data_IF_162167485718
#
_entry.id   IF_162167485718
#
_cell.length_a   1.000
_cell.length_b   1.000
_cell.length_c   1.000
_cell.angle_alpha   90.00
_cell.angle_beta   90.00
_cell.angle_gamma   90.00
#
_symmetry.space_group_name_H-M   'P 1'
#
loop_
_entity.id
_entity.type
_entity.pdbx_description
1 polymer ?
#
# COMPACT_ATOMS: atom_id res chain seq x y z
N UNK A 1 -10.87 2.73 6.26
CA UNK A 1 -12.18 3.50 5.39
C UNK A 1 -12.11 2.36 4.15
N UNK A 2 -10.91 3.20 3.62
CA UNK A 2 -10.69 2.97 2.30
C UNK A 2 -10.51 1.35 1.47
N UNK A 3 -10.77 0.14 2.76
CA UNK A 3 -10.11 -1.40 2.03
C UNK A 3 -11.43 -1.42 2.90
N UNK A 4 -12.67 -0.77 2.50
CA UNK A 4 -14.03 -1.24 2.81
C UNK A 4 -14.21 -2.88 1.72
N UNK A 5 -14.71 -3.95 2.08
CA UNK A 5 -15.26 -4.67 1.12
C UNK A 5 -13.80 -5.07 0.58
N UNK A 6 -12.45 -5.19 0.92
CA UNK A 6 -11.70 -6.21 0.66
C UNK A 6 -12.00 -7.75 1.32
N UNK A 7 -11.08 -8.79 0.47
CA UNK A 7 -11.00 -9.87 0.63
C UNK A 7 -9.76 -10.30 0.92
N UNK A 8 -9.29 -10.29 2.11
CA UNK A 8 -7.70 -10.22 2.49
C UNK A 8 -7.63 -11.82 2.30
N UNK A 9 -5.95 -12.25 1.64
CA UNK A 9 -5.61 -13.35 1.68
C UNK A 9 -6.17 -14.14 0.41
N UNK A 10 -7.25 -14.05 -0.42
CA UNK A 10 -7.67 -13.99 -1.89
C UNK A 10 -7.92 -13.50 -3.03
N UNK A 11 -8.13 -11.94 -3.12
CA UNK A 11 -8.00 -11.42 -3.31
C UNK A 11 -7.14 -9.90 -3.65
N UNK A 12 -7.00 -9.56 -2.27
CA UNK A 12 -6.25 -8.55 -1.62
C UNK A 12 -5.57 -8.99 -1.00
N UNK A 13 -4.00 -8.84 -1.11
CA UNK A 13 -3.15 -9.11 -0.29
C UNK A 13 -2.29 -7.74 0.01
N UNK A 14 -1.49 -7.96 1.34
CA UNK A 14 -0.07 -7.11 2.14
C UNK A 14 1.18 -7.94 2.11
N UNK A 15 2.23 -6.97 2.24
CA UNK A 15 3.62 -7.48 2.95
C UNK A 15 4.13 -6.70 3.56
N UNK A 16 3.09 -6.13 4.64
CA UNK A 16 3.12 -5.16 5.84
C UNK A 16 3.35 -6.43 7.16
N UNK A 17 2.42 -7.50 6.97
CA UNK A 17 2.09 -8.47 8.07
C UNK A 17 2.99 -9.86 7.54
N UNK A 18 3.51 -10.73 8.19
CA UNK A 18 4.03 -11.53 8.44
C UNK A 18 3.16 -12.98 7.85
N UNK A 19 1.97 -12.66 8.37
CA UNK A 19 1.11 -13.94 7.63
C UNK A 19 0.64 -13.23 5.73
N UNK A 20 0.38 -12.21 5.60
CA UNK A 20 -0.11 -11.60 4.98
C UNK A 20 1.48 -11.74 3.57
N UNK A 21 2.20 -11.39 3.98
CA UNK A 21 3.72 -11.45 2.93
C UNK A 21 3.84 -12.94 2.74
N UNK A 22 3.68 -14.12 4.24
CA UNK A 22 3.24 -15.67 3.60
C UNK A 22 2.34 -15.86 2.49
N UNK A 23 1.29 -15.31 2.24
CA UNK A 23 -0.10 -15.64 1.74
C UNK A 23 0.13 -14.90 0.27
N UNK A 24 0.63 -13.52 0.34
CA UNK A 24 1.23 -13.17 -0.96
C UNK A 24 2.04 -14.02 -1.58
N UNK A 25 3.33 -14.68 -1.14
CA UNK A 25 4.27 -15.16 -1.62
C UNK A 25 3.94 -16.48 -2.25
N UNK A 26 2.98 -17.12 -1.79
CA UNK A 26 2.26 -17.98 -1.88
C UNK A 26 1.71 -17.88 -3.64
N UNK A 27 0.60 -16.90 -3.75
CA UNK A 27 -0.25 -16.66 -4.48
C UNK A 27 0.86 -16.61 -5.46
N UNK A 28 1.75 -15.52 -5.19
CA UNK A 28 2.75 -14.94 -6.62
C UNK A 28 3.22 -16.03 -7.32
N UNK A 29 3.49 -17.35 -6.67
CA UNK A 29 4.10 -18.30 -7.35
C UNK A 29 2.96 -18.94 -8.13
N UNK A 30 1.98 -19.24 -8.12
CA UNK A 30 1.03 -20.11 -8.71
C UNK A 30 0.01 -18.98 -9.43
N UNK A 31 0.35 -17.88 -8.94
CA UNK A 31 -0.54 -16.69 -10.10
C UNK A 31 0.08 -16.59 -11.97
N UNK A 32 -0.49 -16.85 -12.71
CA UNK A 32 -0.64 -16.73 -14.20
C UNK A 32 -0.09 -15.59 -14.83
N UNK A 33 -0.22 -14.90 -14.10
CA UNK A 33 -0.86 -13.31 -15.02
C UNK A 33 -1.64 -12.56 -14.78
N UNK A 34 -2.07 -11.27 -15.21
CA UNK A 34 -3.41 -10.40 -15.27
C UNK A 34 -2.71 -9.07 -14.59
N UNK A 35 -3.61 -8.20 -13.94
CA UNK A 35 -3.55 -7.04 -13.52
C UNK A 35 -2.96 -7.17 -12.50
N UNK A 36 -2.07 -6.48 -11.92
CA UNK A 36 -1.25 -6.44 -10.78
C UNK A 36 -1.53 -5.08 -10.20
N UNK A 37 -2.57 -4.40 -9.36
CA UNK A 37 -2.23 -3.47 -8.99
C UNK A 37 -1.51 -3.57 -7.54
N UNK A 38 -0.45 -2.61 -7.23
CA UNK A 38 0.47 -2.08 -6.35
C UNK A 38 -0.20 -0.99 -5.61
N UNK A 39 -0.80 -0.61 -4.31
CA UNK A 39 -1.36 -0.04 -3.86
C UNK A 39 -0.97 0.85 -2.31
N UNK A 40 -1.53 2.38 -2.51
CA UNK A 40 -0.94 2.57 -0.84
C UNK A 40 -2.52 3.21 -0.90
N UNK A 41 -3.16 2.89 0.55
CA UNK A 41 -4.62 3.17 0.76
C UNK A 41 -4.29 4.58 1.48
N UNK A 42 -3.57 4.76 1.94
CA UNK A 42 -3.25 6.35 2.45
C UNK A 42 -1.52 6.32 3.05
N UNK A 43 -1.55 8.06 3.32
CA UNK A 43 -0.59 8.20 4.13
C UNK A 43 -0.77 8.92 5.36
N UNK A 44 -0.16 8.72 6.28
CA UNK A 44 1.65 8.57 5.93
C UNK A 44 1.73 6.79 6.45
N UNK A 45 2.40 6.51 5.69
CA UNK A 45 2.81 4.84 5.61
C UNK A 45 4.34 4.56 6.62
N UNK A 46 4.26 3.39 7.25
CA UNK A 46 5.20 3.17 7.96
C UNK A 46 6.64 2.98 6.54
N UNK A 47 6.46 2.63 5.65
CA UNK A 47 7.68 2.74 5.14
C UNK A 47 7.45 3.34 3.55
N UNK A 48 8.39 4.62 3.44
CA UNK A 48 7.36 5.18 1.89
C UNK A 48 8.13 4.69 0.96
N UNK A 49 9.26 3.86 0.95
CA UNK A 49 9.88 3.06 -0.24
C UNK A 49 9.14 1.70 -0.35
N UNK A 50 8.69 1.34 0.82
CA UNK A 50 8.43 -0.32 0.45
C UNK A 50 7.22 -0.59 -0.50
N UNK A 51 5.95 0.51 -0.92
CA UNK A 51 5.56 -0.11 -2.23
C UNK A 51 5.87 0.24 -3.38
N UNK A 52 7.18 1.11 -3.44
CA UNK A 52 7.87 0.89 -4.75
C UNK A 52 9.19 -0.27 -4.91
N UNK A 53 9.69 -0.55 -3.75
CA UNK A 53 10.94 -1.57 -3.60
C UNK A 53 10.10 -2.59 -4.03
N UNK A 54 8.62 -3.05 -3.89
CA UNK A 54 7.83 -4.54 -4.08
C UNK A 54 7.57 -4.54 -5.44
N UNK A 55 6.89 -2.99 -5.96
CA UNK A 55 7.00 -2.94 -7.03
C UNK A 55 8.20 -3.04 -8.39
N UNK A 56 8.75 -2.74 -8.31
CA UNK A 56 10.22 -3.14 -8.87
C UNK A 56 10.97 -4.80 -8.74
N UNK A 57 10.77 -5.15 -7.50
CA UNK A 57 10.92 -6.74 -6.96
C UNK A 57 10.03 -7.50 -8.35
N UNK A 58 8.09 -7.18 -7.92
CA UNK A 58 7.44 -7.78 -8.45
C UNK A 58 8.18 -7.64 -10.06
N UNK A 59 8.50 -6.38 -11.00
CA UNK A 59 9.12 -6.44 -11.91
C UNK A 59 10.13 -7.51 -12.07
N UNK A 60 11.01 -7.40 -11.58
CA UNK A 60 12.07 -8.31 -11.62
C UNK A 60 11.73 -10.23 -11.15
N UNK A 61 10.86 -10.33 -10.36
CA UNK A 61 10.64 -11.47 -10.31
C UNK A 61 9.68 -12.06 -11.64
N UNK A 62 8.54 -11.47 -11.99
CA UNK A 62 8.05 -11.93 -13.41
C UNK A 62 8.80 -12.16 -14.88
N UNK A 63 10.11 -10.85 -14.82
CA UNK A 63 11.06 -11.47 -15.45
C UNK A 63 11.88 -12.90 -15.38
N UNK A 64 12.24 -13.31 -14.34
CA UNK A 64 12.86 -14.11 -13.76
C UNK A 64 12.10 -15.56 -13.86
N UNK A 65 10.49 -15.36 -14.16
CA UNK A 65 9.42 -16.07 -14.44
C UNK A 65 9.42 -16.62 -15.66
N UNK A 66 9.86 -15.53 -16.54
CA UNK A 66 9.73 -15.51 -18.14
C UNK A 66 8.33 -15.52 -18.60
N UNK A 67 7.62 -14.59 -17.22
CA UNK A 67 6.15 -14.24 -17.75
C UNK A 67 5.71 -12.03 -17.59
N UNK A 68 7.06 -11.65 -17.87
CA UNK A 68 6.22 -10.18 -17.29
C UNK A 68 5.49 -9.89 -18.23
N UNK A 69 5.84 -9.95 -19.63
CA UNK A 69 4.77 -9.98 -20.53
C UNK A 69 3.12 -10.07 -20.89
N UNK A 70 3.05 -11.00 -19.82
CA UNK A 70 1.55 -11.92 -18.83
C UNK A 70 1.17 -11.09 -18.10
N UNK A 71 1.65 -9.50 -17.18
CA UNK A 71 1.65 -9.25 -16.60
C UNK A 71 1.39 -7.65 -16.42
N UNK A 72 0.04 -6.97 -16.25
CA UNK A 72 -0.12 -5.66 -16.56
C UNK A 72 0.33 -5.06 -14.89
N UNK A 73 1.52 -4.02 -14.49
CA UNK A 73 1.28 -3.47 -13.29
C UNK A 73 1.33 -2.16 -13.72
N UNK A 74 0.38 -1.99 -12.40
CA UNK A 74 0.07 -0.31 -12.25
C UNK A 74 0.45 -0.14 -10.78
N UNK A 75 1.38 0.72 -10.35
CA UNK A 75 1.42 1.13 -9.43
C UNK A 75 0.17 2.48 -9.01
N UNK A 76 -0.76 2.37 -7.66
CA UNK A 76 -1.48 3.24 -7.60
C UNK A 76 -1.05 4.19 -5.98
N UNK A 77 -1.06 5.65 -6.10
CA UNK A 77 -1.01 6.08 -5.16
C UNK A 77 -1.91 7.61 -4.78
N UNK A 78 -2.21 7.71 -3.66
CA UNK A 78 -2.92 8.97 -3.17
C UNK A 78 -1.71 10.70 -3.04
N UNK A 79 -0.95 10.16 -3.57
CA UNK A 79 0.07 10.94 -3.78
C UNK A 79 0.01 11.63 -5.20
N UNK A 80 0.31 12.74 -5.40
CA UNK A 80 0.65 13.46 -6.90
C UNK A 80 1.78 13.17 -7.57
N UNK A 81 2.72 11.78 -7.36
CA UNK A 81 3.35 11.01 -8.07
C UNK A 81 3.95 9.98 -7.31
N UNK A 82 4.96 9.60 -8.26
CA UNK A 82 5.37 8.55 -7.55
C UNK A 82 6.06 8.30 -5.88
N UNK A 83 6.34 9.57 -5.05
CA UNK A 83 7.20 9.57 -4.31
C UNK A 83 7.16 10.83 -3.46
N UNK A 84 7.37 10.93 -2.13
CA UNK A 84 6.72 12.08 -1.32
C UNK A 84 7.72 13.16 -1.55
N UNK A 85 9.25 13.30 -2.61
CA UNK A 85 9.97 13.78 -2.57
C UNK A 85 10.09 14.53 -4.06
N UNK A 86 10.26 15.85 -4.53
CA UNK A 86 10.21 15.88 -6.03
C UNK A 86 10.88 15.51 -6.60
N UNK A 87 12.51 15.36 -6.36
CA UNK A 87 13.76 14.84 -7.41
C UNK A 87 13.58 13.37 -7.31
N UNK A 88 13.15 12.51 -6.42
CA UNK A 88 13.18 11.27 -6.04
C UNK A 88 11.39 10.56 -7.10
N UNK A 89 10.56 11.77 -7.49
CA UNK A 89 9.53 11.53 -7.98
C UNK A 89 10.07 11.53 -9.47
N UNK A 90 10.47 12.28 -9.80
CA UNK A 90 11.02 12.37 -11.51
C UNK A 90 11.93 11.21 -11.53
N UNK A 91 12.94 10.66 -10.77
CA UNK A 91 13.51 9.76 -11.02
C UNK A 91 13.35 8.40 -10.83
N UNK A 92 12.02 8.12 -10.03
CA UNK A 92 11.13 6.57 -10.05
C UNK A 92 9.99 6.86 -10.90
N UNK A 93 9.82 7.87 -11.52
CA UNK A 93 8.36 7.78 -12.39
C UNK A 93 8.86 7.27 -13.70
N UNK A 94 10.54 8.19 -13.72
CA UNK A 94 10.94 7.37 -15.74
C UNK A 94 11.28 5.74 -15.29
N UNK A 95 11.83 5.26 -14.54
CA UNK A 95 12.40 4.27 -13.99
C UNK A 95 11.26 3.43 -13.91
N UNK A 96 9.89 3.83 -13.77
CA UNK A 96 8.57 3.34 -13.73
C UNK A 96 8.20 2.74 -14.82
N UNK A 97 8.07 3.61 -16.58
CA UNK A 97 8.04 4.00 -17.27
C UNK A 97 8.97 3.10 -18.50
N UNK A 98 10.19 3.35 -17.80
CA UNK A 98 11.49 2.34 -18.68
C UNK A 98 10.93 1.25 -18.31
N UNK A 99 10.71 0.62 -17.25
CA UNK A 99 9.94 -0.71 -16.57
C UNK A 99 8.45 -1.27 -17.76
N UNK A 100 7.97 -0.33 -18.16
CA UNK A 100 6.28 -0.65 -18.11
C UNK A 100 5.26 -0.90 -16.83
N UNK A 101 5.44 0.08 -16.04
CA UNK A 101 4.93 0.30 -15.18
C UNK A 101 3.88 1.26 -15.42
N UNK A 102 2.45 1.26 -15.15
CA UNK A 102 1.63 2.24 -14.93
C UNK A 102 2.07 3.31 -13.78
N UNK A 103 1.20 4.38 -13.73
CA UNK A 103 0.83 5.09 -12.36
C UNK A 103 -0.26 5.54 -12.53
N UNK A 104 -0.90 5.64 -11.28
CA UNK A 104 -2.03 6.14 -10.83
C UNK A 104 -1.86 7.03 -9.97
N UNK A 105 -1.57 8.25 -9.59
CA UNK A 105 -1.51 9.27 -8.98
C UNK A 105 -3.10 10.09 -8.51
N UNK A 106 -2.51 10.65 -7.10
CA UNK A 106 -4.21 11.15 -6.73
C UNK A 106 -5.04 10.25 -6.65
N UNK A 107 -4.52 8.66 -6.13
CA UNK A 107 -6.02 8.16 -6.14
C UNK A 107 -6.42 7.18 -4.56
N UNK A 108 -7.33 8.32 -4.23
CA UNK A 108 -7.82 8.47 -2.88
C UNK A 108 -8.40 7.24 -2.74
N UNK A 109 -8.62 6.36 -2.55
CA UNK A 109 -9.49 4.61 -2.24
C UNK A 109 -10.51 5.06 -1.53
N UNK A 110 -11.37 5.38 -1.99
CA UNK A 110 -12.53 4.98 -1.17
C UNK A 110 -13.20 3.48 -0.67
N UNK A 111 -13.46 2.41 -1.53
CA UNK A 111 -13.73 0.67 -0.98
C UNK A 111 -13.16 -0.18 -2.46
N UNK A 112 -13.19 -1.41 -2.15
CA UNK A 112 -12.45 -1.94 -2.63
C UNK A 112 -14.19 -2.99 -3.36
N UNK A 113 -14.47 -3.30 -4.86
CA UNK A 113 -15.28 -3.75 -5.04
C UNK A 113 -14.57 -5.53 -5.80
N UNK A 114 -15.03 -6.73 -4.87
CA UNK A 114 -14.32 -7.79 -4.86
C UNK A 114 -15.53 -8.47 -5.95
N UNK A 115 -16.49 -8.39 -6.14
CA UNK A 115 -17.45 -8.65 -7.41
C UNK A 115 -16.74 -8.50 -8.84
N UNK A 116 -16.61 -7.43 -8.94
CA UNK A 116 -16.05 -6.60 -10.49
C UNK A 116 -14.64 -6.69 -10.13
N UNK A 117 -14.01 -6.95 -9.06
CA UNK A 117 -12.52 -7.03 -8.71
C UNK A 117 -11.79 -5.62 -9.32
N UNK A 118 -11.88 -4.71 -8.46
CA UNK A 118 -12.32 -3.12 -8.68
C UNK A 118 -11.55 -2.31 -7.61
N UNK A 119 -10.99 -1.78 -7.66
CA UNK A 119 -10.92 -0.49 -6.54
C UNK A 119 -11.56 0.80 -7.29
N UNK A 120 -12.07 1.41 -6.25
CA UNK A 120 -12.76 3.06 -6.55
C UNK A 120 -12.56 4.21 -5.31
N UNK A 121 -12.17 5.11 -6.24
CA UNK A 121 -11.63 6.40 -5.70
C UNK A 121 -12.79 6.84 -5.35
N UNK A 122 -12.94 7.85 -4.64
CA UNK A 122 -13.79 9.00 -3.84
C UNK A 122 -14.10 9.90 -5.09
N UNK A 123 -13.44 10.09 -6.05
CA UNK A 123 -13.65 10.97 -7.46
C UNK A 123 -14.38 10.18 -8.78
N UNK A 124 -14.58 8.85 -8.17
CA UNK A 124 -15.66 7.93 -8.85
C UNK A 124 -14.64 6.96 -9.88
N UNK A 125 -13.17 6.93 -10.43
CA UNK A 125 -12.52 6.76 -10.91
C UNK A 125 -12.34 4.79 -10.45
N UNK A 126 -12.23 4.20 -11.59
CA UNK A 126 -12.73 2.82 -11.02
C UNK A 126 -11.29 2.15 -11.77
N UNK A 127 -10.44 0.95 -11.17
CA UNK A 127 -9.14 0.67 -11.35
C UNK A 127 -9.15 -1.08 -11.32
N UNK A 128 -9.74 -1.81 -12.54
CA UNK A 128 -9.71 -3.42 -12.25
C UNK A 128 -8.27 -3.98 -11.81
N UNK A 129 -8.65 -4.82 -11.44
CA UNK A 129 -7.20 -5.99 -10.57
C UNK A 129 -7.54 -7.44 -10.84
N UNK A 130 -6.56 -7.97 -11.31
CA UNK A 130 -6.45 -9.69 -10.90
C UNK A 130 -6.35 -10.12 -9.59
N UNK A 131 -4.87 -9.37 -9.25
CA UNK A 131 -4.28 -9.64 -7.79
C UNK A 131 -4.24 -7.98 -7.55
N UNK A 132 -5.07 -7.31 -6.41
CA UNK A 132 -4.63 -6.58 -5.56
C UNK A 132 -3.07 -6.55 -4.52
N UNK A 133 -2.14 -5.68 -4.60
CA UNK A 133 -1.28 -5.89 -3.36
C UNK A 133 -1.13 -4.47 -2.85
N UNK A 134 -1.85 -4.27 -1.53
CA UNK A 134 -1.97 -2.98 -0.49
C UNK A 134 -1.51 -2.94 0.21
N UNK A 135 -0.81 -1.44 0.52
CA UNK A 135 -0.22 -1.18 1.86
C UNK A 135 -1.66 -0.84 2.59
N UNK A 136 -2.09 -1.37 3.84
CA UNK A 136 -3.18 -0.80 4.99
C UNK A 136 -2.88 0.21 5.70
N UNK A 137 -4.08 0.59 6.24
CA UNK A 137 -3.63 1.97 6.79
C UNK A 137 -2.72 1.51 8.20
N UNK A 138 -1.94 2.44 8.24
CA UNK A 138 -0.90 1.83 9.50
C UNK A 138 -1.40 2.75 10.57
N UNK A 139 -1.36 1.73 11.67
CA UNK A 139 -2.28 2.19 12.82
C UNK A 139 -1.31 2.32 14.27
N UNK A 140 -1.17 2.35 15.52
CA UNK A 140 -0.47 2.15 16.77
C UNK A 140 -0.94 0.35 17.00
N UNK A 141 -0.09 0.13 18.04
CA UNK A 141 -0.59 -1.37 18.46
C UNK A 141 -1.81 -0.89 19.55
N UNK A 142 -3.03 -1.93 19.52
CA UNK A 142 -4.36 -1.85 20.10
C UNK A 142 -4.00 -1.58 21.49
N UNK A 143 -2.74 -2.00 22.09
CA UNK A 143 -2.55 -1.66 24.08
C UNK A 143 -3.06 0.02 23.93
N UNK A 144 -2.23 0.78 23.11
CA UNK A 144 -2.70 2.22 22.89
C UNK A 144 -4.53 2.58 23.37
N UNK A 145 -4.86 2.03 22.52
CA UNK A 145 -6.23 2.06 22.82
C UNK A 145 -7.13 1.26 24.16
N UNK A 146 -6.74 0.18 24.64
CA UNK A 146 -6.78 -0.58 25.86
C UNK A 146 -6.62 0.51 26.68
N UNK A 147 -5.00 1.42 27.17
CA UNK A 147 -4.60 1.71 27.73
C UNK A 147 -4.94 3.31 27.73
N UNK A 148 -5.97 3.82 26.90
CA UNK A 148 -6.40 5.13 26.53
C UNK A 148 -5.46 6.22 26.81
N UNK A 149 -4.65 5.63 25.73
CA UNK A 149 -3.15 6.55 25.33
C UNK A 149 -3.15 6.82 24.26
N UNK A 150 -3.62 6.27 23.33
CA UNK A 150 -4.04 6.16 21.67
C UNK A 150 -5.20 7.80 21.18
N UNK A 151 -4.62 8.20 19.68
CA UNK A 151 -5.82 8.81 18.91
C UNK A 151 -6.85 7.65 18.43
N UNK A 152 -7.54 7.90 17.60
CA UNK A 152 -8.64 7.67 16.73
C UNK A 152 -7.42 6.24 15.77
N UNK A 153 -6.14 6.54 15.56
CA UNK A 153 -5.32 5.47 15.00
C UNK A 153 -4.59 4.97 15.92
N UNK A 154 -4.83 4.87 17.19
CA UNK A 154 -3.51 4.39 18.42
C UNK A 154 -2.32 5.09 18.16
N UNK A 155 -2.38 6.17 17.65
CA UNK A 155 -1.30 7.03 17.89
C UNK A 155 -1.09 7.90 19.36
N UNK A 156 -0.22 7.76 20.23
CA UNK A 156 -0.19 8.27 21.27
C UNK A 156 0.11 9.82 21.07
N UNK A 157 -0.61 11.04 21.31
CA UNK A 157 -0.53 12.42 20.89
C UNK A 157 0.90 12.64 22.01
N UNK A 158 1.64 13.09 20.74
CA UNK A 158 3.26 13.61 21.72
C UNK A 158 3.68 15.08 21.17
N UNK A 159 4.36 15.81 22.16
CA UNK A 159 4.54 16.65 21.97
C UNK A 159 6.16 16.40 21.08
N UNK A 160 5.94 17.06 19.74
CA UNK A 160 6.89 17.11 18.92
C UNK A 160 8.41 17.43 19.14
N UNK A 161 8.77 18.32 20.28
CA UNK A 161 10.14 19.00 20.64
C UNK A 161 10.53 17.95 21.74
N UNK A 162 9.58 17.40 22.76
CA UNK A 162 10.19 16.55 24.01
C UNK A 162 9.87 15.32 23.80
N UNK A 163 9.48 14.83 22.88
CA UNK A 163 8.71 13.25 22.83
C UNK A 163 7.69 12.88 23.87
N UNK A 164 7.55 13.95 24.83
CA UNK A 164 6.24 13.69 26.01
C UNK A 164 5.16 13.69 25.57
N UNK A 165 4.27 12.28 26.23
CA UNK A 165 3.25 12.15 25.70
C UNK A 165 2.18 13.54 26.29
N UNK A 166 0.78 14.06 26.01
CA UNK A 166 0.37 14.82 26.45
C UNK A 166 -0.75 14.11 26.97
N UNK A 167 -0.78 12.94 27.22
CA UNK A 167 -1.93 12.34 27.87
C UNK A 167 -1.28 12.13 29.09
N UNK A 168 -0.23 11.80 29.16
CA UNK A 168 0.62 11.33 30.64
C UNK A 168 2.00 11.81 30.79
N UNK A 169 2.37 12.67 31.92
CA UNK A 169 3.58 13.23 31.30
C UNK A 169 5.08 12.63 32.20
N UNK A 170 4.61 11.62 32.56
CA UNK A 170 5.72 10.04 32.73
C UNK A 170 6.19 9.30 31.53
N UNK A 171 5.32 9.63 30.81
CA UNK A 171 5.52 9.08 29.34
C UNK A 171 5.91 9.44 28.33
N UNK A 172 7.33 9.08 27.48
CA UNK A 172 7.92 9.90 26.37
C UNK A 172 7.66 8.29 25.08
N UNK A 173 7.38 9.08 24.07
CA UNK A 173 7.13 8.57 22.68
C UNK A 173 7.98 8.16 21.89
#
# INVERSE_FOLDING_TARGET
EGMKGAEWQKSVFDFYTFEGALALRNKLREWEGGKLLVHITEMPIKCPVAPLEFTFLADSFFRHKEMRDKVEITFVTPLSGAFTKPKATETLEHLLVDKNIKIESDFAIEHVDNENKTIVDYGGRVLPFDLLVTVPTNKGDAIMERSGFGDDLNYVPTDKATLQSKVKPNIFV
#
